data_IF_741286108266
#
_entry.id   IF_741286108266
#
_cell.length_a   1.000
_cell.length_b   1.000
_cell.length_c   1.000
_cell.angle_alpha   90.00
_cell.angle_beta   90.00
_cell.angle_gamma   90.00
#
_symmetry.space_group_name_H-M   'P 1'
#
loop_
_entity.id
_entity.type
_entity.pdbx_description
1 polymer ?
#
# COMPACT_ATOMS: atom_id res chain seq x y z
N UNK A 1 25.05 12.45 -9.30
CA UNK A 1 24.43 11.36 -8.39
C UNK A 1 23.86 12.26 -6.93
N UNK A 2 22.85 12.86 -6.76
CA UNK A 2 22.42 13.47 -5.53
C UNK A 2 22.47 12.12 -4.20
N UNK A 3 22.98 12.96 -3.35
CA UNK A 3 23.22 12.93 -1.89
C UNK A 3 21.66 11.85 -1.72
N UNK A 4 20.78 12.65 -1.66
CA UNK A 4 19.27 11.58 -1.46
C UNK A 4 19.25 10.60 -1.79
N UNK A 5 19.39 10.75 -3.51
CA UNK A 5 19.45 9.31 -4.32
C UNK A 5 20.58 8.20 -3.40
N UNK A 6 21.15 8.22 -3.37
CA UNK A 6 22.08 7.52 -2.95
C UNK A 6 21.81 7.05 -1.20
N UNK A 7 20.90 7.89 -0.61
CA UNK A 7 20.49 7.51 0.67
C UNK A 7 19.33 6.94 0.61
N UNK A 8 18.48 6.82 -0.21
CA UNK A 8 16.83 6.39 -0.67
C UNK A 8 17.53 4.64 -1.24
N UNK A 9 18.14 4.79 -1.63
CA UNK A 9 18.80 3.24 -2.61
C UNK A 9 19.67 2.14 -1.32
N UNK A 10 20.54 2.86 -0.59
CA UNK A 10 20.78 2.48 0.63
C UNK A 10 19.98 2.09 1.82
N UNK A 11 19.05 2.83 1.85
CA UNK A 11 17.60 2.43 3.16
C UNK A 11 16.94 1.58 2.94
N UNK A 12 16.35 1.30 1.09
CA UNK A 12 15.80 0.21 0.85
C UNK A 12 16.47 -0.84 0.46
N UNK A 13 17.94 -0.97 -0.01
CA UNK A 13 18.14 -2.25 0.50
C UNK A 13 18.57 -3.16 2.06
N UNK A 14 18.94 -2.12 2.71
CA UNK A 14 18.86 -2.56 3.76
C UNK A 14 17.12 -2.70 4.65
N UNK A 15 16.58 -2.64 4.23
CA UNK A 15 15.12 -2.93 4.78
C UNK A 15 14.77 -4.46 4.45
N UNK A 16 15.30 -4.34 2.83
CA UNK A 16 15.07 -5.84 1.96
C UNK A 16 15.83 -7.02 2.43
N UNK A 17 16.71 -6.55 2.88
CA UNK A 17 17.70 -7.26 3.67
C UNK A 17 17.42 -8.01 5.17
N UNK A 18 16.73 -6.83 5.85
CA UNK A 18 15.81 -7.15 7.06
C UNK A 18 14.95 -8.48 6.54
N UNK A 19 13.69 -8.42 5.48
CA UNK A 19 12.70 -8.48 5.35
C UNK A 19 12.79 -10.11 4.99
N UNK A 20 14.21 -10.46 4.17
CA UNK A 20 14.85 -11.82 3.99
C UNK A 20 15.46 -12.58 4.67
N UNK A 21 16.00 -11.97 5.62
CA UNK A 21 16.45 -12.85 7.16
C UNK A 21 15.50 -13.44 7.70
N UNK A 22 14.24 -12.45 8.04
CA UNK A 22 13.32 -13.38 8.79
C UNK A 22 12.52 -14.12 7.98
N UNK A 23 12.23 -14.09 6.89
CA UNK A 23 11.51 -15.00 5.95
C UNK A 23 11.60 -15.98 5.01
N UNK A 24 13.08 -15.80 4.65
CA UNK A 24 14.20 -16.70 3.59
C UNK A 24 13.63 -16.88 2.63
N UNK A 25 12.79 -15.43 1.85
CA UNK A 25 11.88 -15.91 0.36
C UNK A 25 12.27 -14.00 0.14
N UNK A 26 12.48 -14.47 -1.24
CA UNK A 26 12.43 -13.37 -2.29
C UNK A 26 11.51 -12.10 -1.50
N UNK A 27 12.60 -10.80 -0.62
CA UNK A 27 11.23 -10.00 -0.41
C UNK A 27 10.50 -9.12 -1.42
N UNK A 28 10.79 -8.70 -2.46
CA UNK A 28 10.33 -8.43 -3.70
C UNK A 28 8.91 -9.07 -3.81
N UNK A 29 9.07 -10.29 -3.88
CA UNK A 29 7.81 -11.20 -4.14
C UNK A 29 6.97 -10.68 -3.07
N UNK A 30 7.48 -10.94 -1.90
CA UNK A 30 6.43 -10.44 -0.78
C UNK A 30 6.21 -9.44 -0.47
N UNK A 31 7.00 -8.19 -0.92
CA UNK A 31 6.30 -7.02 -1.26
C UNK A 31 4.73 -6.88 -2.04
N UNK A 32 5.22 -7.53 -3.23
CA UNK A 32 4.54 -7.43 -4.17
C UNK A 32 3.21 -7.80 -3.65
N UNK A 33 3.06 -9.30 -3.18
CA UNK A 33 2.17 -9.62 -2.53
C UNK A 33 1.49 -8.96 -1.74
N UNK A 34 2.05 -8.41 -0.68
CA UNK A 34 1.59 -7.38 0.04
C UNK A 34 0.99 -6.32 -0.50
N UNK A 35 1.53 -5.61 -1.61
CA UNK A 35 0.44 -5.00 -2.07
C UNK A 35 -0.38 -5.16 -2.99
N UNK A 36 -0.49 -6.39 -3.74
CA UNK A 36 -1.83 -6.76 -4.00
C UNK A 36 -2.88 -7.42 -3.08
N UNK A 37 -2.57 -7.42 -1.76
CA UNK A 37 -3.61 -7.78 -0.84
C UNK A 37 -4.04 -6.94 0.03
N UNK A 38 -3.36 -5.64 -0.15
CA UNK A 38 -3.59 -4.04 -0.02
C UNK A 38 -4.63 -3.01 -0.93
N UNK A 39 -4.21 -3.79 -2.13
CA UNK A 39 -5.37 -3.25 -3.54
C UNK A 39 -6.78 -3.39 -2.92
N UNK A 40 -7.47 -2.47 -2.58
CA UNK A 40 -8.86 -2.78 -2.66
C UNK A 40 -9.55 -2.78 -4.29
N UNK A 41 -10.48 -3.21 -5.09
CA UNK A 41 -10.81 -3.44 -6.02
C UNK A 41 -12.04 -2.92 -5.84
N UNK A 42 -12.76 -2.49 -4.52
CA UNK A 42 -13.83 -1.78 -4.33
C UNK A 42 -14.14 -0.67 -3.36
N UNK A 43 -14.55 0.06 -3.32
CA UNK A 43 -14.77 1.23 -2.63
C UNK A 43 -16.08 1.49 -2.07
N UNK A 44 -16.46 1.95 -0.93
CA UNK A 44 -18.02 2.07 -0.53
C UNK A 44 -18.02 3.71 -0.36
N UNK A 45 -18.61 4.12 -1.30
CA UNK A 45 -19.32 5.33 -1.31
C UNK A 45 -20.29 5.88 -0.60
N UNK A 46 -20.60 6.77 0.68
CA UNK A 46 -21.92 7.38 0.83
C UNK A 46 -22.59 7.79 0.11
N UNK A 47 -23.39 8.02 -0.17
CA UNK A 47 -24.96 8.03 -1.83
C UNK A 47 -25.93 8.20 -0.33
N UNK A 48 -26.69 9.75 -0.43
CA UNK A 48 -27.75 10.34 0.14
C UNK A 48 -29.34 9.91 -0.82
N UNK A 49 -29.82 9.48 -0.27
CA UNK A 49 -31.34 9.32 -0.91
C UNK A 49 -32.39 9.29 0.00
N UNK A 50 -33.07 11.17 -0.10
CA UNK A 50 -34.19 11.32 0.64
C UNK A 50 -33.47 11.65 2.21
N UNK A 51 -33.99 11.05 3.40
CA UNK A 51 -33.77 10.58 4.39
C UNK A 51 -32.77 9.86 5.08
N UNK A 52 -32.17 8.90 4.65
CA UNK A 52 -31.23 8.01 5.20
C UNK A 52 -30.17 8.16 3.60
N UNK A 53 -28.66 7.66 4.62
CA UNK A 53 -27.52 7.61 3.54
C UNK A 53 -26.89 5.86 3.66
N UNK A 54 -26.84 5.68 2.35
CA UNK A 54 -26.84 4.13 2.00
C UNK A 54 -24.84 4.50 1.56
N UNK A 55 -24.50 2.66 1.66
CA UNK A 55 -23.88 2.66 1.35
C UNK A 55 -23.24 2.36 0.00
N UNK A 56 -23.12 2.85 -1.42
CA UNK A 56 -22.72 2.09 -2.20
C UNK A 56 -21.20 1.32 -3.09
N UNK A 57 -21.48 0.81 -3.21
CA UNK A 57 -19.92 -0.29 -3.91
C UNK A 57 -19.63 0.72 -4.96
N UNK A 58 -18.51 1.22 -5.13
CA UNK A 58 -17.99 1.61 -6.71
C UNK A 58 -16.60 0.94 -6.49
N UNK A 59 -16.12 0.49 -8.38
CA UNK A 59 -15.36 -0.11 -8.84
C UNK A 59 -13.85 1.39 -8.42
N UNK A 60 -12.89 0.57 -7.76
CA UNK A 60 -11.97 1.64 -8.14
C UNK A 60 -11.10 1.40 -9.34
N UNK A 61 -10.63 2.36 -9.60
CA UNK A 61 -9.47 2.01 -10.66
C UNK A 61 -8.25 2.27 -10.52
N UNK A 62 -7.51 1.25 -11.46
CA UNK A 62 -6.31 0.72 -10.82
C UNK A 62 -5.01 1.89 -10.29
N UNK A 63 -5.27 2.95 -10.94
CA UNK A 63 -4.69 4.47 -10.22
C UNK A 63 -5.06 4.64 -8.73
N UNK A 64 -6.38 4.91 -8.59
CA UNK A 64 -6.60 5.11 -7.31
C UNK A 64 -6.55 4.05 -6.09
N UNK A 65 -6.22 2.67 -6.71
CA UNK A 65 -6.33 1.41 -5.70
C UNK A 65 -4.35 1.26 -5.06
N UNK A 66 -3.53 1.33 -6.32
CA UNK A 66 -2.27 1.84 -6.20
C UNK A 66 -1.83 2.94 -4.94
N UNK A 67 -2.44 4.34 -5.45
CA UNK A 67 -2.22 5.36 -4.22
C UNK A 67 -3.08 4.97 -2.85
N UNK A 68 -3.94 4.37 -2.56
CA UNK A 68 -4.48 4.40 -1.41
C UNK A 68 -3.96 2.87 -0.60
N UNK A 69 -3.25 2.16 -1.38
CA UNK A 69 -2.34 1.01 -0.57
C UNK A 69 -0.98 1.13 -0.14
N UNK A 70 -0.21 2.47 -0.76
CA UNK A 70 0.64 3.54 -0.51
C UNK A 70 0.35 4.42 0.24
N UNK A 71 -0.77 4.70 0.57
CA UNK A 71 -1.12 5.57 2.00
C UNK A 71 -1.74 4.66 3.22
N UNK A 72 -2.13 3.71 2.83
CA UNK A 72 -2.49 2.73 4.31
C UNK A 72 -1.31 1.82 4.94
N UNK A 73 -0.75 1.53 3.65
CA UNK A 73 1.03 0.92 4.20
C UNK A 73 1.92 1.92 5.19
N UNK A 74 1.63 2.99 4.26
CA UNK A 74 2.57 3.86 5.45
C UNK A 74 1.53 4.26 6.73
N UNK A 75 0.28 4.91 6.47
CA UNK A 75 -0.48 4.81 7.75
C UNK A 75 -0.85 3.12 8.96
N UNK A 76 -0.42 2.38 8.25
CA UNK A 76 0.01 1.14 9.28
C UNK A 76 1.27 0.69 10.02
N UNK A 77 2.35 1.54 8.82
CA UNK A 77 4.20 1.84 9.25
C UNK A 77 3.95 2.67 10.90
N UNK A 78 3.41 3.78 10.60
CA UNK A 78 3.31 5.06 11.74
C UNK A 78 2.32 4.48 13.10
N UNK A 79 1.42 3.80 13.22
CA UNK A 79 0.57 3.00 14.31
C UNK A 79 1.28 2.40 14.99
N UNK A 80 2.37 1.49 14.53
CA UNK A 80 3.50 0.37 15.11
C UNK A 80 4.87 1.18 15.20
#
# INVERSE_FOLDING_TARGET
MDSQTLSFGYLFICKLNKIQRKKETNPLSILSQAIRGLTPDITVKARRAGVSTHHVPTEIGATQGKVLDIIWLLAASRKH
#
